data_IF_549996099219
#
_entry.id   IF_549996099219
#
_cell.length_a   1.000
_cell.length_b   1.000
_cell.length_c   1.000
_cell.angle_alpha   90.00
_cell.angle_beta   90.00
_cell.angle_gamma   90.00
#
_symmetry.space_group_name_H-M   'P 1'
#
loop_
_entity.id
_entity.type
_entity.pdbx_description
1 polymer ?
#
# COMPACT_ATOMS: atom_id res chain seq x y z
N UNK A 1 -26.43 24.35 43.95
CA UNK A 1 -25.56 23.46 43.73
C UNK A 1 -25.43 23.63 41.92
N UNK A 2 -24.77 24.34 41.17
CA UNK A 2 -24.83 24.20 39.96
C UNK A 2 -23.27 23.98 39.46
N UNK A 3 -23.21 22.63 38.87
CA UNK A 3 -22.16 22.11 38.04
C UNK A 3 -21.99 22.67 37.22
N UNK A 4 -20.76 23.24 37.15
CA UNK A 4 -20.20 24.62 36.13
C UNK A 4 -19.75 23.19 34.70
N UNK A 5 -20.06 23.08 33.10
CA UNK A 5 -19.72 21.84 32.19
C UNK A 5 -18.15 22.37 32.11
N UNK A 6 -17.29 21.43 32.58
CA UNK A 6 -15.97 20.78 32.56
C UNK A 6 -15.71 20.78 30.67
N UNK A 7 -16.18 21.93 29.98
CA UNK A 7 -15.55 21.94 28.81
C UNK A 7 -14.35 22.28 28.67
N UNK A 8 -13.62 22.41 29.47
CA UNK A 8 -11.63 22.37 29.43
C UNK A 8 -11.05 21.21 28.77
N UNK A 9 -11.73 19.91 29.35
CA UNK A 9 -11.37 18.39 29.49
C UNK A 9 -12.11 17.92 28.02
N UNK A 10 -13.09 18.66 27.17
CA UNK A 10 -13.36 18.37 25.97
C UNK A 10 -12.02 18.63 24.81
N UNK A 11 -11.62 19.81 25.26
CA UNK A 11 -11.24 20.15 24.36
C UNK A 11 -9.58 19.52 23.64
N UNK A 12 -8.44 19.38 24.49
CA UNK A 12 -7.34 17.61 24.47
C UNK A 12 -7.83 16.58 23.70
N UNK A 13 -9.05 16.00 24.05
CA UNK A 13 -9.89 14.92 23.71
C UNK A 13 -10.04 15.27 22.39
N UNK A 14 -10.81 16.03 21.45
CA UNK A 14 -10.82 16.65 20.20
C UNK A 14 -9.98 16.72 19.47
N UNK A 15 -8.61 17.48 20.34
CA UNK A 15 -7.45 17.67 19.06
C UNK A 15 -6.37 15.86 19.32
N UNK A 16 -6.86 15.49 20.02
CA UNK A 16 -6.54 14.09 20.10
C UNK A 16 -6.66 13.35 18.97
N UNK A 17 -7.88 13.31 18.65
CA UNK A 17 -8.56 12.37 17.48
C UNK A 17 -8.22 13.19 16.14
N UNK A 18 -7.59 14.35 15.60
CA UNK A 18 -7.35 15.39 14.58
C UNK A 18 -6.11 14.61 14.32
N UNK A 19 -5.13 14.22 15.23
CA UNK A 19 -3.87 13.42 14.96
C UNK A 19 -3.95 11.72 13.62
N UNK A 20 -5.01 11.51 13.79
CA UNK A 20 -5.07 10.17 13.46
C UNK A 20 -5.03 10.16 11.78
N UNK A 21 -5.39 11.64 11.16
CA UNK A 21 -5.22 12.15 9.57
C UNK A 21 -3.53 12.43 9.31
N UNK A 22 -2.84 12.65 10.33
CA UNK A 22 -1.17 12.90 10.24
C UNK A 22 -0.43 11.46 10.28
N UNK A 23 -1.53 10.66 10.11
CA UNK A 23 -0.70 9.63 10.32
C UNK A 23 -0.98 8.59 9.25
N UNK A 24 -1.87 8.75 8.10
CA UNK A 24 -2.33 8.15 6.77
C UNK A 24 -1.08 8.16 6.31
N UNK A 25 -0.76 6.80 6.40
CA UNK A 25 0.37 5.90 5.80
C UNK A 25 1.04 6.03 4.55
N UNK A 26 -0.30 7.12 3.31
CA UNK A 26 0.21 7.08 2.00
C UNK A 26 -0.22 8.73 1.74
N UNK A 27 0.21 9.25 2.94
CA UNK A 27 0.24 10.52 2.62
C UNK A 27 1.74 11.01 2.61
N UNK A 28 2.86 10.27 3.00
CA UNK A 28 3.67 10.92 3.20
C UNK A 28 4.57 10.38 1.52
N UNK A 29 5.21 11.56 1.58
CA UNK A 29 6.28 11.65 -0.08
C UNK A 29 7.07 10.53 -0.44
N UNK A 30 7.08 10.03 -1.40
CA UNK A 30 7.93 8.98 -1.94
C UNK A 30 7.27 7.31 -1.51
N UNK A 31 5.89 7.72 -0.77
CA UNK A 31 5.01 6.36 -0.64
C UNK A 31 3.96 6.40 -2.00
N UNK A 32 3.97 5.22 -1.98
CA UNK A 32 2.76 4.54 -3.48
C UNK A 32 1.61 5.12 -2.93
N UNK A 33 0.88 5.71 -3.73
CA UNK A 33 -0.67 6.46 -3.40
C UNK A 33 -1.71 5.58 -4.15
N UNK A 34 -2.62 5.42 -3.93
CA UNK A 34 -3.57 4.86 -4.66
C UNK A 34 -4.40 5.70 -5.61
N UNK A 35 -4.04 6.52 -6.11
CA UNK A 35 -3.94 8.03 -7.27
C UNK A 35 -4.87 7.40 -8.22
N UNK A 36 -5.14 6.40 -8.62
CA UNK A 36 -4.74 6.47 -10.21
C UNK A 36 -3.41 6.64 -11.15
N UNK A 37 -2.94 7.06 -10.70
CA UNK A 37 -1.47 6.96 -11.20
C UNK A 37 -1.31 5.68 -11.97
N UNK A 38 -1.29 4.56 -11.36
CA UNK A 38 -0.81 3.34 -11.84
C UNK A 38 -1.73 2.97 -13.14
N UNK A 39 -2.50 3.15 -13.33
CA UNK A 39 -3.04 3.20 -14.50
C UNK A 39 -2.66 3.79 -16.02
N UNK A 40 -2.25 5.34 -15.33
CA UNK A 40 -1.87 6.32 -16.33
C UNK A 40 -0.08 6.49 -17.14
N UNK A 41 0.57 5.38 -15.31
CA UNK A 41 1.80 4.95 -16.02
C UNK A 41 1.77 3.63 -16.81
N UNK A 42 0.60 2.68 -16.35
CA UNK A 42 0.61 1.80 -17.00
C UNK A 42 0.01 2.04 -18.73
N UNK A 43 -0.70 2.72 -18.88
CA UNK A 43 -0.81 3.15 -20.58
C UNK A 43 0.31 4.07 -20.91
N UNK A 44 1.14 4.26 -19.84
CA UNK A 44 2.25 5.03 -20.83
C UNK A 44 3.34 4.39 -21.24
N UNK A 45 3.65 2.98 -20.50
CA UNK A 45 4.40 1.67 -20.44
C UNK A 45 3.97 0.73 -21.21
N UNK A 46 2.66 0.68 -21.31
CA UNK A 46 2.58 -0.31 -22.10
C UNK A 46 2.96 -0.15 -24.01
N UNK A 47 4.03 -1.22 -24.32
CA UNK A 47 4.34 -1.32 -25.80
C UNK A 47 3.06 -1.53 -26.25
N UNK A 48 1.86 -2.21 -26.39
CA UNK A 48 0.78 -2.69 -27.05
C UNK A 48 -0.43 -2.44 -26.51
N UNK A 49 -0.98 -1.32 -26.51
CA UNK A 49 -2.00 -0.70 -25.54
C UNK A 49 -3.23 -1.54 -25.63
N UNK A 50 -3.23 -2.22 -26.76
CA UNK A 50 -4.29 -3.69 -26.66
C UNK A 50 -4.31 -4.51 -26.12
N UNK A 51 -2.90 -4.51 -25.42
CA UNK A 51 -2.81 -5.96 -24.35
C UNK A 51 -3.27 -5.65 -22.93
N UNK A 52 -3.91 -4.98 -22.89
CA UNK A 52 -4.29 -3.83 -21.61
C UNK A 52 -5.78 -4.92 -21.34
N UNK A 53 -6.32 -5.11 -22.24
CA UNK A 53 -7.88 -5.99 -22.18
C UNK A 53 -7.85 -6.82 -22.01
N UNK A 54 -6.36 -7.56 -22.76
CA UNK A 54 -6.08 -8.91 -23.65
C UNK A 54 -5.22 -9.59 -23.91
N UNK A 55 -4.23 -10.43 -23.56
CA UNK A 55 -3.04 -10.77 -23.76
C UNK A 55 -2.66 -11.27 -25.47
N UNK A 56 -1.75 -11.37 -26.15
CA UNK A 56 -1.93 -12.00 -27.51
C UNK A 56 -1.44 -13.40 -27.64
N UNK A 57 -1.06 -13.70 -26.42
CA UNK A 57 -0.81 -15.45 -26.63
C UNK A 57 0.54 -15.79 -27.09
N UNK A 58 1.58 -15.29 -26.97
CA UNK A 58 3.15 -15.36 -28.17
C UNK A 58 3.58 -16.76 -27.54
N UNK A 59 4.04 -16.98 -28.75
CA UNK A 59 4.14 -18.65 -28.84
C UNK A 59 5.89 -18.73 -27.77
N UNK A 60 5.69 -19.59 -26.61
CA UNK A 60 6.60 -19.62 -25.88
C UNK A 60 6.46 -18.94 -24.71
N UNK A 61 5.52 -18.06 -24.24
CA UNK A 61 4.94 -17.53 -22.90
C UNK A 61 4.36 -18.51 -21.62
N UNK A 62 4.99 -18.53 -20.73
CA UNK A 62 4.63 -19.10 -19.72
C UNK A 62 3.55 -18.78 -19.22
N UNK A 63 2.45 -19.04 -19.82
CA UNK A 63 0.88 -18.09 -20.02
C UNK A 63 0.48 -19.64 -18.86
N UNK A 64 0.44 -20.35 -19.16
CA UNK A 64 -0.32 -21.94 -18.42
C UNK A 64 0.21 -21.60 -17.09
N UNK A 65 1.52 -21.90 -16.75
CA UNK A 65 2.29 -21.62 -15.38
C UNK A 65 1.93 -20.46 -14.62
N UNK A 66 1.67 -19.21 -15.27
CA UNK A 66 1.36 -18.10 -14.81
C UNK A 66 -0.24 -18.03 -14.20
N UNK A 67 -0.87 -18.73 -15.07
CA UNK A 67 -2.88 -18.87 -14.67
C UNK A 67 -2.27 -20.12 -13.20
N UNK A 68 -1.72 -21.08 -13.46
CA UNK A 68 -1.97 -22.02 -12.35
C UNK A 68 -0.93 -21.62 -11.26
N UNK A 69 -0.33 -20.32 -11.03
CA UNK A 69 0.00 -19.77 -9.89
C UNK A 69 -0.88 -19.05 -9.60
N UNK A 70 -1.90 -18.52 -10.37
CA UNK A 70 -3.27 -17.20 -9.83
C UNK A 70 -3.97 -18.07 -8.97
N UNK A 71 -4.22 -19.11 -9.54
CA UNK A 71 -5.16 -20.39 -9.33
C UNK A 71 -4.92 -21.01 -7.73
N UNK A 72 -3.18 -21.47 -7.51
CA UNK A 72 -2.67 -21.46 -5.99
C UNK A 72 -3.03 -20.17 -5.63
N UNK A 73 -2.47 -18.97 -5.66
CA UNK A 73 -3.11 -18.03 -4.44
C UNK A 73 -4.37 -18.10 -4.30
N UNK A 74 -5.39 -18.02 -5.00
CA UNK A 74 -6.86 -18.17 -4.86
C UNK A 74 -7.02 -19.27 -3.82
N UNK A 75 -6.63 -20.31 -4.03
CA UNK A 75 -7.06 -21.66 -3.71
C UNK A 75 -6.74 -21.85 -2.05
N UNK A 76 -5.39 -20.45 -1.82
CA UNK A 76 -4.58 -20.37 -0.57
C UNK A 76 -3.59 -21.84 -0.42
N UNK A 77 -3.41 -22.00 -1.66
CA UNK A 77 -2.23 -23.12 -2.17
C UNK A 77 -0.48 -22.51 -2.63
N UNK A 78 -0.33 -21.64 -1.91
CA UNK A 78 1.19 -21.12 -2.07
C UNK A 78 1.73 -21.98 -1.62
N UNK A 79 3.33 -21.90 -2.19
CA UNK A 79 4.12 -22.46 -1.88
C UNK A 79 5.03 -21.91 -0.63
N UNK A 80 5.65 -22.21 0.33
CA UNK A 80 5.97 -21.50 1.38
C UNK A 80 7.14 -20.58 0.58
N UNK A 81 7.89 -19.59 0.72
CA UNK A 81 8.36 -18.70 0.06
C UNK A 81 9.95 -19.51 0.90
N UNK A 82 11.12 -19.38 -0.01
CA UNK A 82 12.31 -19.53 0.59
C UNK A 82 12.50 -18.80 2.15
N UNK A 83 13.42 -19.01 2.73
CA UNK A 83 13.67 -18.36 4.29
C UNK A 83 14.96 -17.75 3.70
N UNK A 84 14.58 -16.83 2.91
CA UNK A 84 15.53 -15.29 2.49
C UNK A 84 15.59 -14.45 3.06
N UNK A 85 16.50 -14.86 3.88
CA UNK A 85 16.79 -13.69 5.48
C UNK A 85 17.59 -12.19 4.79
N UNK A 86 17.85 -11.90 3.50
CA UNK A 86 17.87 -10.96 2.58
C UNK A 86 17.31 -9.46 2.88
N UNK A 87 15.94 -9.70 3.49
CA UNK A 87 15.16 -7.89 3.28
C UNK A 87 15.09 -7.91 4.96
N UNK A 88 16.21 -7.75 5.60
CA UNK A 88 16.00 -7.19 7.15
C UNK A 88 15.69 -5.80 6.53
N UNK A 89 14.32 -5.90 7.36
CA UNK A 89 13.19 -4.72 7.01
C UNK A 89 14.15 -4.19 8.44
N UNK A 90 15.01 -3.03 8.53
CA UNK A 90 15.56 -2.04 9.74
C UNK A 90 14.59 -0.97 9.53
N UNK A 91 13.86 -0.74 10.62
CA UNK A 91 12.93 0.28 11.13
C UNK A 91 13.98 1.67 10.98
N UNK A 92 14.28 2.40 10.02
CA UNK A 92 15.02 4.19 10.20
C UNK A 92 14.19 4.62 11.22
N UNK A 93 14.80 5.06 12.66
CA UNK A 93 14.36 6.09 13.17
C UNK A 93 14.13 7.39 13.17
N UNK A 94 12.72 8.04 12.59
CA UNK A 94 12.50 9.39 12.09
C UNK A 94 13.44 9.74 13.15
N UNK A 95 14.32 11.11 12.87
CA UNK A 95 15.16 11.86 13.26
C UNK A 95 14.69 12.85 14.51
N UNK A 96 14.91 12.46 15.89
CA UNK A 96 14.26 13.98 16.26
C UNK A 96 15.19 14.81 16.35
N UNK A 97 14.92 16.00 15.58
CA UNK A 97 15.35 17.33 15.49
C UNK A 97 15.24 17.70 16.69
N UNK A 98 15.92 17.67 17.96
CA UNK A 98 15.83 18.58 18.92
C UNK A 98 16.80 19.83 18.94
N UNK A 99 15.89 20.90 19.11
CA UNK A 99 16.69 21.96 18.97
C UNK A 99 16.10 22.72 20.80
#
# INVERSE_FOLDING_TARGET
>A
MRIRPNGLLLLPVLAGLAGCHALDPYAGEGRWRPAGVNEQNLAVMLVHPEERIQGTGGGGAAGTTAAAAIERLRADKVKPLPDSGLARIVTVPNGSSGN
#
